data_IF_478611914960
#
_entry.id   IF_478611914960
#
_cell.length_a   1.000
_cell.length_b   1.000
_cell.length_c   1.000
_cell.angle_alpha   90.00
_cell.angle_beta   90.00
_cell.angle_gamma   90.00
#
_symmetry.space_group_name_H-M   'P 1'
#
loop_
_entity.id
_entity.type
_entity.pdbx_description
1 polymer ?
#
# COMPACT_ATOMS: atom_id res chain seq x y z
N UNK A 1 -72.42 -0.29 5.22
CA UNK A 1 -71.03 0.12 4.87
C UNK A 1 -70.21 0.69 5.07
N UNK A 2 -70.15 0.97 6.34
CA UNK A 2 -68.37 1.57 7.19
C UNK A 2 -68.27 0.84 8.32
N UNK A 3 -67.54 -0.12 7.55
CA UNK A 3 -66.53 -0.50 8.87
C UNK A 3 -65.28 -1.56 8.49
N UNK A 4 -64.58 -1.54 7.28
CA UNK A 4 -63.75 -2.19 6.66
C UNK A 4 -62.49 -1.77 6.22
N UNK A 5 -62.04 -0.12 6.83
CA UNK A 5 -61.26 0.47 6.24
C UNK A 5 -60.45 0.84 7.32
N UNK A 6 -60.21 0.50 8.73
CA UNK A 6 -59.09 0.70 9.55
C UNK A 6 -58.27 -0.26 10.15
N UNK A 7 -57.73 -1.46 9.88
CA UNK A 7 -57.15 -2.64 10.44
C UNK A 7 -55.98 -2.72 8.98
N UNK A 8 -55.76 -1.78 7.87
CA UNK A 8 -54.77 -1.81 7.21
C UNK A 8 -53.48 -0.66 7.77
N UNK A 9 -53.89 0.01 8.37
CA UNK A 9 -52.80 0.96 8.74
C UNK A 9 -52.09 1.08 9.90
N UNK A 10 -52.30 -0.23 10.49
CA UNK A 10 -51.74 -0.60 12.29
C UNK A 10 -50.65 -1.52 11.48
N UNK A 11 -50.43 -2.46 10.84
CA UNK A 11 -49.31 -3.83 10.12
C UNK A 11 -48.17 -2.76 9.38
N UNK A 12 -47.98 -1.80 8.85
CA UNK A 12 -47.02 -1.25 8.44
C UNK A 12 -46.01 -0.37 9.26
N UNK A 13 -46.38 0.11 10.37
CA UNK A 13 -45.44 0.57 11.26
C UNK A 13 -44.62 -0.61 12.28
N UNK A 14 -44.88 -1.81 12.57
CA UNK A 14 -44.21 -2.66 12.84
C UNK A 14 -43.45 -3.11 12.35
N UNK A 15 -43.09 -3.46 11.12
CA UNK A 15 -41.67 -3.42 10.11
C UNK A 15 -40.70 -2.73 9.92
N UNK A 16 -40.38 -1.57 10.56
CA UNK A 16 -39.48 -0.52 10.24
C UNK A 16 -38.45 -0.17 11.67
N UNK A 17 -39.09 -0.78 12.55
CA UNK A 17 -37.85 -0.72 13.68
C UNK A 17 -37.46 -1.89 14.56
N UNK A 18 -36.99 -3.11 13.36
CA UNK A 18 -36.31 -3.93 13.52
C UNK A 18 -35.10 -3.95 12.73
N UNK A 19 -34.53 -2.96 12.21
CA UNK A 19 -33.36 -2.82 11.05
C UNK A 19 -32.78 -1.23 11.87
N UNK A 20 -32.45 -0.91 12.89
CA UNK A 20 -32.41 -0.60 13.79
C UNK A 20 -31.14 -1.19 14.63
N UNK A 21 -29.63 -1.27 15.21
CA UNK A 21 -28.80 -1.58 15.83
C UNK A 21 -28.89 -2.86 15.87
N UNK A 22 -27.71 -3.25 14.86
CA UNK A 22 -26.15 -4.48 15.52
C UNK A 22 -25.51 -2.71 14.80
N UNK A 23 -24.57 -2.34 15.52
CA UNK A 23 -23.26 -2.02 15.71
C UNK A 23 -22.19 -2.99 15.26
N UNK A 24 -21.49 -3.03 13.72
CA UNK A 24 -20.48 -4.19 13.51
C UNK A 24 -19.63 -3.75 15.05
N UNK A 25 -19.30 -4.69 15.98
CA UNK A 25 -18.00 -5.00 16.92
C UNK A 25 -16.70 -5.03 15.49
N UNK A 26 -15.78 -4.35 15.40
CA UNK A 26 -14.69 -3.82 14.61
C UNK A 26 -14.16 -5.15 15.50
N UNK A 27 -14.17 -6.46 15.30
CA UNK A 27 -13.65 -7.77 15.90
C UNK A 27 -11.95 -7.06 15.79
N UNK A 28 -11.49 -6.76 16.84
CA UNK A 28 -9.99 -6.70 16.42
C UNK A 28 -9.44 -7.74 16.13
N UNK A 29 -8.46 -7.92 14.98
CA UNK A 29 -7.21 -8.79 14.47
C UNK A 29 -6.50 -8.64 15.37
N UNK A 30 -6.53 -10.10 15.56
CA UNK A 30 -5.62 -10.79 16.48
C UNK A 30 -4.21 -10.18 16.61
N UNK A 31 -4.01 -9.34 16.88
CA UNK A 31 -2.20 -8.89 16.94
C UNK A 31 -1.24 -10.08 17.09
N UNK A 32 -0.68 -10.29 16.47
CA UNK A 32 0.47 -11.43 15.95
C UNK A 32 1.12 -10.65 17.24
N UNK A 33 1.53 -11.60 18.54
CA UNK A 33 2.18 -11.71 19.97
C UNK A 33 3.20 -10.51 19.16
N UNK A 34 3.60 -9.28 19.87
CA UNK A 34 4.36 -8.26 18.92
C UNK A 34 5.59 -8.66 20.15
N UNK A 35 6.40 -8.88 19.39
CA UNK A 35 8.01 -9.31 20.51
C UNK A 35 7.80 -8.24 20.96
N UNK A 36 8.09 -7.78 22.24
CA UNK A 36 8.65 -7.03 23.41
C UNK A 36 9.89 -6.56 22.58
N UNK A 37 10.01 -5.15 22.95
CA UNK A 37 12.08 -4.33 22.45
C UNK A 37 12.93 -5.60 23.50
N UNK A 38 12.24 -5.19 24.64
CA UNK A 38 13.12 -6.41 25.78
C UNK A 38 13.28 -7.75 25.00
N UNK A 39 12.39 -8.73 24.43
CA UNK A 39 13.15 -9.94 23.76
C UNK A 39 14.02 -9.97 23.07
N UNK A 40 14.25 -8.51 22.10
CA UNK A 40 15.54 -8.66 20.74
C UNK A 40 16.55 -9.35 21.71
N UNK A 41 17.57 -9.59 21.24
CA UNK A 41 18.94 -9.55 21.48
C UNK A 41 19.58 -8.42 21.64
N UNK A 42 20.62 -8.08 22.50
CA UNK A 42 21.42 -6.61 23.46
C UNK A 42 21.97 -6.31 21.79
N UNK A 43 23.02 -7.07 21.07
CA UNK A 43 23.48 -6.64 20.58
C UNK A 43 22.99 -6.36 18.96
N UNK A 44 21.57 -6.39 18.68
CA UNK A 44 20.72 -6.07 17.61
C UNK A 44 19.93 -4.87 18.09
N UNK A 45 19.93 -4.79 19.10
CA UNK A 45 19.37 -3.83 19.91
C UNK A 45 20.24 -2.55 19.87
N UNK A 46 21.71 -3.12 19.99
CA UNK A 46 22.77 -1.95 20.01
C UNK A 46 23.42 -1.53 18.60
N UNK A 47 22.56 -2.34 17.74
CA UNK A 47 23.06 -2.13 16.28
C UNK A 47 21.56 -1.24 15.97
N UNK A 48 20.64 -1.72 16.24
CA UNK A 48 19.81 -0.24 15.64
C UNK A 48 19.78 1.27 16.07
N UNK A 49 20.00 0.97 17.73
CA UNK A 49 20.35 2.66 18.15
C UNK A 49 21.59 2.68 17.41
N UNK A 50 22.20 2.45 17.05
CA UNK A 50 23.32 2.83 16.44
C UNK A 50 23.18 3.47 15.47
N UNK A 51 22.27 2.67 14.10
CA UNK A 51 22.02 2.91 13.01
C UNK A 51 21.07 4.45 13.45
N UNK A 52 20.10 4.30 14.49
CA UNK A 52 19.05 5.36 14.48
C UNK A 52 19.75 6.43 14.42
N UNK A 53 20.83 7.25 15.39
CA UNK A 53 21.47 7.98 15.93
C UNK A 53 22.50 8.89 14.88
N UNK A 54 22.97 7.44 14.04
CA UNK A 54 23.62 7.97 12.41
C UNK A 54 22.69 8.72 11.58
N UNK A 55 20.99 8.49 11.25
CA UNK A 55 20.42 8.83 10.95
C UNK A 55 20.20 10.63 11.64
N UNK A 56 20.13 11.53 10.43
CA UNK A 56 19.29 12.75 10.68
C UNK A 56 17.72 12.65 10.78
N UNK A 57 17.00 13.09 12.04
CA UNK A 57 15.86 12.99 12.21
C UNK A 57 15.21 14.43 11.89
N UNK A 58 14.27 14.71 10.88
CA UNK A 58 13.47 15.39 10.06
C UNK A 58 12.38 15.69 10.71
N UNK A 59 11.29 16.30 11.23
CA UNK A 59 10.04 16.38 11.53
C UNK A 59 9.19 17.23 10.34
N UNK A 60 8.03 16.81 9.77
CA UNK A 60 7.42 17.80 8.83
C UNK A 60 6.03 17.95 9.14
N UNK A 61 5.86 16.78 10.48
CA UNK A 61 4.23 16.23 10.80
C UNK A 61 3.55 17.97 11.08
N UNK A 62 3.62 18.96 11.95
CA UNK A 62 2.90 20.14 12.06
C UNK A 62 3.37 20.79 10.73
N UNK A 63 3.81 21.05 9.48
CA UNK A 63 4.47 21.79 8.20
C UNK A 63 2.87 21.19 7.41
N UNK A 64 1.22 22.04 7.97
CA UNK A 64 0.36 21.73 7.11
C UNK A 64 0.19 22.33 5.67
N UNK A 65 1.26 23.34 5.39
CA UNK A 65 0.87 24.15 4.14
C UNK A 65 1.60 22.85 3.08
N UNK A 66 2.41 21.68 3.86
CA UNK A 66 2.65 21.01 2.37
C UNK A 66 1.71 19.63 2.32
N UNK A 67 1.03 20.02 3.01
CA UNK A 67 -0.43 18.94 3.09
C UNK A 67 -1.48 19.16 2.17
N UNK A 68 -2.03 18.29 1.39
CA UNK A 68 -2.81 18.71 0.29
C UNK A 68 -4.08 17.14 0.86
N UNK A 69 -5.06 17.55 1.31
CA UNK A 69 -6.81 16.47 1.77
C UNK A 69 -6.49 16.26 0.10
N UNK A 70 -6.61 15.36 0.02
CA UNK A 70 -7.29 14.78 -1.14
C UNK A 70 -8.94 14.14 -1.04
N UNK A 71 -9.24 13.50 0.17
CA UNK A 71 -10.50 12.95 0.76
C UNK A 71 -10.64 13.13 1.86
N UNK A 72 -11.53 14.04 2.35
CA UNK A 72 -11.76 14.33 3.97
C UNK A 72 -12.68 12.83 4.50
N UNK A 73 -11.90 12.63 5.45
CA UNK A 73 -12.73 11.30 6.28
C UNK A 73 -13.80 12.52 7.20
N UNK A 74 -14.86 11.66 7.45
CA UNK A 74 -16.10 11.70 8.36
C UNK A 74 -16.31 10.67 9.52
N UNK A 75 -17.40 10.56 10.18
CA UNK A 75 -17.66 9.29 11.08
C UNK A 75 -18.43 8.45 9.83
N UNK A 76 -19.15 8.61 9.40
CA UNK A 76 -19.36 7.87 8.34
C UNK A 76 -18.27 7.54 7.06
N UNK A 77 -17.33 8.20 6.75
CA UNK A 77 -16.32 7.47 5.69
C UNK A 77 -15.45 7.56 6.47
N UNK A 78 -14.64 6.11 6.49
CA UNK A 78 -13.08 5.88 6.90
C UNK A 78 -12.55 5.40 5.23
N UNK A 79 -11.85 6.22 5.11
CA UNK A 79 -10.97 6.20 3.44
C UNK A 79 -9.48 5.73 3.91
N UNK A 80 -9.39 4.66 3.17
CA UNK A 80 -8.03 3.95 3.45
C UNK A 80 -7.61 3.49 2.15
N UNK A 81 -6.16 3.03 2.56
CA UNK A 81 -4.94 2.37 1.41
C UNK A 81 -5.32 2.68 0.13
N UNK A 82 -4.57 4.16 -0.18
CA UNK A 82 -4.47 4.96 -1.39
C UNK A 82 -3.40 4.11 -2.06
N UNK A 83 -3.42 4.50 -2.94
CA UNK A 83 -2.64 3.90 -4.43
C UNK A 83 -2.46 4.74 -5.43
N UNK A 84 -1.39 5.67 -5.89
CA UNK A 84 -1.84 6.62 -7.35
C UNK A 84 -0.52 6.28 -8.14
N UNK A 85 -0.94 6.57 -9.24
CA UNK A 85 -0.10 6.58 -10.46
C UNK A 85 -0.30 8.11 -11.01
N UNK A 86 1.04 8.35 -11.40
CA UNK A 86 1.60 9.54 -12.41
C UNK A 86 1.60 9.30 -14.38
N UNK A 87 0.72 9.71 -14.89
CA UNK A 87 0.95 9.85 -16.61
C UNK A 87 2.44 10.03 -16.27
N UNK A 88 2.69 9.53 -17.91
CA UNK A 88 3.62 10.13 -18.84
C UNK A 88 3.53 11.71 -18.82
N UNK A 89 2.50 12.53 -18.64
CA UNK A 89 2.96 13.98 -19.28
C UNK A 89 3.50 14.39 -17.70
N UNK A 90 3.62 13.47 -16.93
CA UNK A 90 4.44 14.14 -15.79
C UNK A 90 3.51 14.87 -14.87
N UNK A 91 2.24 15.15 -14.94
CA UNK A 91 1.29 16.02 -14.34
C UNK A 91 0.45 15.08 -13.79
N UNK A 92 -0.61 14.66 -14.38
CA UNK A 92 -1.95 13.75 -14.67
C UNK A 92 -1.22 13.12 -13.12
N UNK A 93 -2.27 13.17 -12.42
CA UNK A 93 -2.48 12.06 -11.26
C UNK A 93 -3.77 11.53 -10.88
N UNK A 94 -3.68 10.33 -10.51
CA UNK A 94 -5.43 9.61 -10.05
C UNK A 94 -4.42 8.79 -9.01
N UNK A 95 -5.76 8.17 -7.81
CA UNK A 95 -5.62 7.74 -6.66
C UNK A 95 -6.84 7.22 -6.95
N UNK A 96 -7.20 6.03 -5.91
CA UNK A 96 -7.95 5.18 -5.70
C UNK A 96 -7.76 4.67 -4.41
N UNK A 97 -8.50 4.52 -3.94
CA UNK A 97 -8.67 4.03 -2.23
C UNK A 97 -9.84 3.12 -1.81
N UNK A 98 -10.42 2.37 -1.10
CA UNK A 98 -11.23 2.17 -0.38
C UNK A 98 -11.82 2.74 0.40
N UNK A 99 -13.55 2.38 1.23
CA UNK A 99 -13.73 3.03 2.55
C UNK A 99 -13.60 1.45 3.31
N UNK A 100 -12.98 1.84 4.55
CA UNK A 100 -12.88 0.97 5.47
C UNK A 100 -11.28 0.20 5.77
N UNK A 101 -11.09 -0.32 6.70
CA UNK A 101 -9.43 -1.11 6.61
C UNK A 101 -9.92 -1.85 5.70
N UNK A 102 -9.61 -2.63 4.46
CA UNK A 102 -9.90 -3.45 3.82
C UNK A 102 -11.30 -3.62 3.01
N UNK A 103 -11.93 -2.30 3.44
CA UNK A 103 -12.93 -2.17 2.77
C UNK A 103 -13.75 -2.60 1.40
N UNK A 104 -14.71 -2.16 0.95
CA UNK A 104 -15.18 -1.61 -0.29
C UNK A 104 -13.91 -1.19 -1.33
N UNK A 105 -13.98 -1.16 -2.67
CA UNK A 105 -13.61 -0.01 -3.47
C UNK A 105 -14.56 1.29 -3.47
N UNK A 106 -14.32 1.81 -4.46
CA UNK A 106 -14.95 2.63 -5.51
C UNK A 106 -15.04 3.99 -5.44
N UNK A 107 -14.31 4.93 -4.36
CA UNK A 107 -13.67 6.12 -4.31
C UNK A 107 -12.62 6.11 -5.27
N UNK A 108 -12.75 7.14 -6.32
CA UNK A 108 -11.56 7.35 -7.23
C UNK A 108 -11.06 9.40 -7.50
N UNK A 109 -10.02 9.72 -7.60
CA UNK A 109 -9.77 11.44 -8.02
C UNK A 109 -8.57 11.13 -8.72
N UNK A 110 -8.76 12.17 -9.39
CA UNK A 110 -7.56 12.95 -10.69
C UNK A 110 -7.36 14.20 -10.08
N UNK A 111 -5.92 14.51 -10.47
CA UNK A 111 -5.33 15.79 -10.60
C UNK A 111 -5.05 16.13 -11.71
N UNK A 112 -4.59 17.68 -12.36
CA UNK A 112 -4.12 17.61 -13.54
C UNK A 112 -3.37 18.60 -12.97
N UNK A 113 -2.71 19.05 -12.03
CA UNK A 113 -1.56 19.62 -11.75
C UNK A 113 -0.83 19.07 -10.86
N UNK A 114 -0.53 17.75 -10.65
CA UNK A 114 0.63 17.52 -10.24
C UNK A 114 0.09 17.11 -8.77
N UNK A 115 -0.75 16.85 -8.67
CA UNK A 115 -1.35 16.98 -6.82
C UNK A 115 -1.70 17.82 -5.90
N UNK A 116 -2.19 19.01 -6.86
CA UNK A 116 -2.51 20.30 -5.41
C UNK A 116 -3.75 20.12 -5.67
N UNK A 117 -4.74 20.16 -6.83
CA UNK A 117 -6.04 19.89 -6.76
C UNK A 117 -6.01 18.49 -7.23
N UNK A 118 -7.68 18.04 -6.35
CA UNK A 118 -8.20 17.05 -6.84
C UNK A 118 -9.81 16.98 -7.09
N UNK A 119 -10.40 16.21 -7.88
CA UNK A 119 -11.33 15.75 -8.56
C UNK A 119 -11.93 14.42 -8.15
N UNK A 120 -13.09 14.48 -8.24
CA UNK A 120 -13.66 13.08 -7.66
C UNK A 120 -14.16 12.52 -9.17
N UNK A 121 -14.03 10.85 -9.17
CA UNK A 121 -14.20 10.67 -10.68
C UNK A 121 -14.55 9.21 -10.61
N UNK A 122 -15.17 8.80 -9.20
CA UNK A 122 -16.05 7.66 -9.40
C UNK A 122 -17.36 7.12 -10.14
N UNK A 123 -17.80 7.85 -11.24
CA UNK A 123 -18.81 7.90 -12.04
C UNK A 123 -17.90 7.11 -13.43
N UNK A 124 -16.47 7.59 -13.49
CA UNK A 124 -16.10 7.40 -14.47
C UNK A 124 -15.40 5.70 -14.96
N UNK A 125 -15.56 4.74 -13.56
CA UNK A 125 -15.23 3.38 -13.01
C UNK A 125 -16.47 2.43 -13.35
N UNK A 126 -16.97 1.20 -13.75
CA UNK A 126 -17.65 0.24 -13.69
C UNK A 126 -18.37 0.40 -12.18
N UNK A 127 -19.95 0.39 -12.20
CA UNK A 127 -20.71 0.06 -11.16
C UNK A 127 -20.65 -0.96 -10.45
N UNK A 128 -20.31 -2.46 -10.85
CA UNK A 128 -19.29 -3.10 -10.24
C UNK A 128 -18.22 -2.86 -9.30
N UNK A 129 -17.48 -1.52 -9.86
CA UNK A 129 -16.19 -1.64 -9.12
C UNK A 129 -16.73 -1.05 -7.43
N UNK A 130 -17.11 -1.04 -6.90
CA UNK A 130 -17.63 -1.02 -5.46
C UNK A 130 -17.63 -1.67 -5.05
N UNK A 131 -18.24 -3.05 -5.60
CA UNK A 131 -17.91 -4.18 -5.21
C UNK A 131 -16.51 -4.94 -4.88
N UNK A 132 -15.47 -4.38 -5.44
CA UNK A 132 -14.33 -4.84 -4.69
C UNK A 132 -13.93 -4.67 -3.46
N UNK A 133 -12.61 -5.08 -2.94
CA UNK A 133 -12.22 -4.70 -1.57
C UNK A 133 -10.34 -4.65 -2.09
N UNK A 134 -10.32 -4.43 -0.52
CA UNK A 134 -8.84 -4.37 -0.34
C UNK A 134 -7.92 -4.10 -0.35
N UNK A 135 -7.23 -2.88 -0.66
CA UNK A 135 -6.04 -2.29 -1.03
C UNK A 135 -6.41 -2.37 -2.87
N UNK A 136 -7.10 -1.54 -3.35
CA UNK A 136 -7.14 -1.52 -4.42
C UNK A 136 -5.58 -0.56 -5.11
N UNK A 137 -5.02 -1.62 -6.26
CA UNK A 137 -4.00 -1.29 -6.24
C UNK A 137 -4.10 -0.35 -7.92
N UNK A 138 -3.32 0.58 -8.58
CA UNK A 138 -3.24 1.77 -9.28
C UNK A 138 -1.88 1.37 -9.70
N UNK A 139 -1.50 0.55 -11.11
CA UNK A 139 -0.71 0.68 -11.69
C UNK A 139 -1.06 1.20 -13.87
N UNK A 140 0.32 1.91 -14.09
CA UNK A 140 0.48 2.55 -15.15
C UNK A 140 1.08 1.25 -15.90
N UNK A 141 0.74 0.12 -16.89
CA UNK A 141 1.69 -0.22 -17.06
C UNK A 141 1.50 -0.64 -18.95
N UNK A 142 2.74 -0.56 -19.01
CA UNK A 142 3.32 -0.17 -20.91
C UNK A 142 3.61 -1.68 -21.72
N UNK A 143 2.81 -1.95 -22.53
CA UNK A 143 3.00 -3.15 -22.94
C UNK A 143 4.11 -3.14 -23.92
N UNK A 144 4.95 -3.90 -24.79
CA UNK A 144 6.13 -4.29 -25.40
C UNK A 144 5.81 -3.45 -26.74
N UNK A 145 4.74 -2.61 -27.22
CA UNK A 145 4.46 -1.83 -28.29
C UNK A 145 4.77 -0.45 -27.87
N UNK A 146 4.73 -0.06 -26.78
CA UNK A 146 4.76 0.94 -25.94
C UNK A 146 3.54 1.81 -25.47
N UNK A 147 2.10 1.04 -25.79
CA UNK A 147 1.13 1.56 -25.01
C UNK A 147 0.79 1.40 -23.95
N UNK A 148 0.84 2.46 -23.06
CA UNK A 148 0.91 2.48 -21.74
C UNK A 148 -1.46 2.27 -21.29
N UNK A 149 -1.54 1.67 -20.48
CA UNK A 149 -2.55 1.23 -19.90
C UNK A 149 -2.23 2.23 -18.51
N UNK A 150 -3.62 2.46 -17.77
CA UNK A 150 -4.24 2.48 -15.88
C UNK A 150 -5.21 1.24 -16.12
N UNK A 151 -4.46 0.48 -15.15
CA UNK A 151 -5.21 -0.75 -14.38
C UNK A 151 -5.50 -0.56 -12.86
N UNK A 152 -6.19 -1.00 -12.19
CA UNK A 152 -7.01 -1.48 -11.32
C UNK A 152 -6.97 -2.80 -10.52
N UNK A 153 -6.09 -3.22 -9.98
CA UNK A 153 -6.42 -4.33 -9.12
C UNK A 153 -6.77 -4.79 -7.94
N UNK A 154 -7.81 -5.23 -7.37
CA UNK A 154 -8.14 -5.53 -6.18
C UNK A 154 -8.12 -6.92 -5.99
N UNK A 155 -8.76 -7.02 -4.59
CA UNK A 155 -9.44 -8.23 -4.21
C UNK A 155 -11.12 -8.56 -3.71
N UNK A 156 -11.24 -9.82 -3.71
CA UNK A 156 -13.03 -10.07 -3.17
C UNK A 156 -12.68 -10.29 -2.01
N UNK A 157 -11.93 -10.84 -1.18
CA UNK A 157 -11.51 -10.97 0.16
C UNK A 157 -11.28 -10.28 1.16
N UNK A 158 -11.91 -10.02 2.03
CA UNK A 158 -11.36 -8.52 3.34
C UNK A 158 -10.32 -9.56 3.73
N UNK A 159 -9.33 -8.21 4.53
CA UNK A 159 -8.70 -8.95 5.50
C UNK A 159 -9.25 -9.22 6.82
N UNK A 160 -10.35 -10.11 7.06
CA UNK A 160 -11.12 -9.69 8.19
C UNK A 160 -12.28 -11.00 7.89
N UNK A 161 -12.67 -11.65 9.41
CA UNK A 161 -13.57 -12.43 9.51
C UNK A 161 -14.90 -12.60 8.61
N UNK A 162 -15.10 -11.61 7.92
CA UNK A 162 -16.39 -12.15 6.88
C UNK A 162 -16.08 -13.02 5.57
N UNK A 163 -16.38 -13.98 5.86
CA UNK A 163 -16.59 -14.78 4.75
C UNK A 163 -17.39 -14.37 3.70
N UNK A 164 -16.92 -13.77 2.49
CA UNK A 164 -17.86 -13.02 1.77
C UNK A 164 -18.92 -14.00 1.38
N UNK A 165 -20.29 -13.68 1.65
CA UNK A 165 -21.00 -15.06 1.62
C UNK A 165 -20.93 -14.92 -0.75
N UNK A 166 -21.39 -16.59 -0.49
CA UNK A 166 -20.96 -16.67 -1.91
C UNK A 166 -21.50 -16.22 -2.88
N UNK A 167 -20.89 -15.05 -3.46
CA UNK A 167 -21.57 -14.27 -4.92
C UNK A 167 -21.60 -15.03 -6.03
N UNK A 168 -22.06 -15.21 -6.98
CA UNK A 168 -21.69 -16.39 -8.08
C UNK A 168 -21.07 -15.71 -8.92
N UNK A 169 -19.70 -16.30 -9.35
CA UNK A 169 -18.84 -15.39 -9.65
C UNK A 169 -17.57 -15.04 -9.25
N UNK A 170 -17.55 -15.10 -7.75
CA UNK A 170 -16.80 -14.14 -7.07
C UNK A 170 -15.92 -15.40 -6.09
N UNK A 171 -14.86 -15.41 -6.15
CA UNK A 171 -14.19 -16.76 -5.74
C UNK A 171 -13.12 -15.97 -5.12
N UNK A 172 -12.88 -16.61 -3.65
CA UNK A 172 -11.81 -16.02 -2.45
C UNK A 172 -10.47 -16.36 -3.63
N UNK A 173 -9.48 -15.39 -3.70
CA UNK A 173 -8.51 -15.23 -4.07
C UNK A 173 -8.45 -14.99 -5.52
N UNK A 174 -8.99 -14.47 -6.07
CA UNK A 174 -9.31 -13.91 -7.39
C UNK A 174 -9.33 -12.48 -7.38
N UNK A 175 -8.55 -11.99 -8.23
CA UNK A 175 -7.98 -10.50 -7.88
C UNK A 175 -8.82 -9.37 -9.12
N UNK A 176 -9.96 -9.21 -8.95
CA UNK A 176 -10.80 -8.49 -10.23
C UNK A 176 -10.08 -7.20 -10.26
N UNK A 177 -9.94 -6.99 -11.58
CA UNK A 177 -9.73 -5.82 -12.28
C UNK A 177 -10.26 -5.04 -13.02
N UNK A 178 -10.13 -3.53 -13.82
CA UNK A 178 -10.64 -2.51 -14.52
C UNK A 178 -9.38 -2.10 -15.02
N UNK A 179 -9.58 -1.73 -16.37
CA UNK A 179 -8.32 -1.32 -17.39
C UNK A 179 -9.10 0.16 -18.14
N UNK A 180 -8.18 1.41 -18.04
CA UNK A 180 -8.28 2.39 -18.88
C UNK A 180 -7.68 2.61 -20.04
N UNK A 181 -7.73 2.86 -21.19
CA UNK A 181 -6.91 2.39 -22.37
C UNK A 181 -6.89 3.74 -23.14
N UNK A 182 -7.64 5.08 -22.17
CA UNK A 182 -7.95 6.43 -22.63
C UNK A 182 -7.30 7.29 -21.20
N UNK A 183 -6.20 7.18 -20.86
CA UNK A 183 -5.72 7.99 -19.75
C UNK A 183 -7.08 7.88 -18.87
N UNK A 184 -7.43 7.11 -18.34
CA UNK A 184 -8.16 7.29 -17.24
C UNK A 184 -9.64 8.04 -17.62
N UNK A 185 -9.83 8.57 -18.67
CA UNK A 185 -11.74 9.11 -19.09
C UNK A 185 -12.37 7.86 -19.16
N UNK A 186 -11.83 7.02 -19.53
CA UNK A 186 -13.25 5.69 -19.42
C UNK A 186 -12.61 3.95 -18.65
N UNK A 187 -13.33 3.51 -17.57
CA UNK A 187 -12.96 2.63 -17.49
C UNK A 187 -13.97 1.39 -17.45
N UNK A 188 -13.34 0.30 -18.07
CA UNK A 188 -14.26 -1.50 -18.02
C UNK A 188 -13.19 -2.07 -17.66
N UNK A 189 -14.36 -2.99 -17.14
CA UNK A 189 -14.40 -4.36 -16.06
C UNK A 189 -13.41 -5.68 -17.98
N UNK A 190 -12.46 -6.16 -16.89
CA UNK A 190 -11.82 -7.28 -17.90
C UNK A 190 -12.08 -8.70 -17.03
N UNK A 191 -11.65 -9.97 -17.17
CA UNK A 191 -11.85 -11.03 -16.20
C UNK A 191 -10.87 -10.89 -15.56
N UNK A 192 -11.39 -10.97 -13.95
CA UNK A 192 -10.55 -11.63 -12.48
C UNK A 192 -8.88 -12.17 -13.06
N UNK A 193 -8.18 -11.99 -12.65
CA UNK A 193 -7.17 -13.10 -12.14
C UNK A 193 -7.49 -14.10 -11.50
N UNK A 194 -7.69 -15.23 -12.16
CA UNK A 194 -8.02 -16.22 -11.02
C UNK A 194 -6.77 -17.45 -10.55
N UNK A 195 -6.77 -17.88 -9.46
CA UNK A 195 -5.64 -18.73 -9.65
C UNK A 195 -5.78 -20.36 -9.76
N UNK A 196 -4.97 -21.32 -10.18
CA UNK A 196 -5.42 -22.23 -10.45
C UNK A 196 -5.94 -22.67 -9.76
N UNK A 197 -7.12 -23.99 -10.24
CA UNK A 197 -8.32 -24.36 -9.41
C UNK A 197 -7.11 -25.93 -8.23
N UNK A 198 -5.75 -25.80 -7.94
CA UNK A 198 -5.25 -26.40 -7.14
C UNK A 198 -4.43 -25.30 -6.09
N UNK A 199 -4.73 -24.58 -6.59
CA UNK A 199 -3.98 -23.36 -5.75
C UNK A 199 -4.45 -22.98 -4.77
N UNK A 200 -4.70 -23.31 -3.23
CA UNK A 200 -5.81 -22.91 -2.03
C UNK A 200 -5.10 -21.49 -2.21
N UNK A 201 -5.52 -20.31 -2.60
CA UNK A 201 -5.50 -18.65 -2.30
C UNK A 201 -6.44 -18.64 -1.13
N UNK A 202 -6.34 -18.69 0.51
CA UNK A 202 -6.87 -18.35 1.59
C UNK A 202 -6.18 -16.61 1.24
N UNK A 203 -6.81 -15.70 1.19
CA UNK A 203 -6.16 -14.36 1.47
C UNK A 203 -5.22 -13.85 0.73
N UNK A 204 -6.00 -13.60 -1.13
CA UNK A 204 -4.56 -12.94 -2.33
C UNK A 204 -4.65 -11.58 -1.47
N UNK A 205 -3.79 -11.10 -1.78
CA UNK A 205 -3.88 -9.68 -1.23
C UNK A 205 -3.51 -9.06 -3.12
N UNK A 206 -3.84 -8.10 -3.70
CA UNK A 206 -3.36 -7.86 -4.95
C UNK A 206 -2.07 -7.41 -4.94
N UNK A 207 -1.67 -7.26 -6.49
CA UNK A 207 -0.07 -6.64 -6.37
C UNK A 207 0.10 -5.36 -5.54
N UNK A 208 1.63 -5.66 -5.07
CA UNK A 208 2.11 -4.60 -3.68
C UNK A 208 2.64 -3.65 -4.47
N UNK A 209 3.40 -4.28 -5.26
CA UNK A 209 4.48 -3.54 -6.51
C UNK A 209 4.67 -3.81 -8.37
N UNK A 210 4.93 -3.62 -8.87
CA UNK A 210 5.71 -3.76 -9.91
C UNK A 210 6.62 -3.03 -10.94
N UNK A 211 7.04 -3.97 -11.68
CA UNK A 211 8.30 -3.50 -12.36
C UNK A 211 8.44 -3.73 -13.83
N UNK A 212 8.86 -2.66 -14.79
CA UNK A 212 9.54 -3.11 -15.88
C UNK A 212 10.61 -4.29 -16.23
N UNK A 213 10.66 -5.56 -17.12
CA UNK A 213 11.75 -6.01 -16.93
C UNK A 213 12.41 -5.19 -18.32
N UNK A 214 13.75 -5.68 -18.15
CA UNK A 214 14.63 -5.35 -19.88
C UNK A 214 13.98 -6.07 -20.94
N UNK A 215 13.40 -7.33 -21.29
CA UNK A 215 12.32 -7.60 -22.42
C UNK A 215 11.52 -6.87 -22.56
N UNK A 216 11.30 -6.12 -21.70
CA UNK A 216 9.81 -4.96 -21.78
C UNK A 216 8.55 -5.88 -21.55
N UNK A 217 8.43 -6.76 -20.88
CA UNK A 217 7.72 -7.25 -20.03
C UNK A 217 7.38 -6.56 -18.59
N UNK A 218 6.39 -6.96 -18.24
CA UNK A 218 6.37 -6.53 -16.37
C UNK A 218 6.01 -7.52 -15.50
N UNK A 219 6.82 -7.55 -14.30
CA UNK A 219 6.80 -8.35 -13.02
C UNK A 219 5.84 -7.39 -12.32
N UNK A 220 4.92 -8.47 -11.84
CA UNK A 220 4.10 -8.02 -10.47
C UNK A 220 3.96 -8.82 -9.31
N UNK A 221 4.66 -8.30 -8.24
CA UNK A 221 4.88 -9.00 -7.20
C UNK A 221 3.33 -8.85 -6.20
N UNK A 222 2.88 -9.92 -5.27
CA UNK A 222 2.02 -10.12 -4.08
C UNK A 222 2.27 -10.83 -3.23
N UNK A 223 1.09 -11.48 -2.39
CA UNK A 223 1.77 -11.95 -1.35
C UNK A 223 0.49 -12.92 -1.10
N UNK A 224 0.58 -14.57 -0.61
CA UNK A 224 -0.94 -15.01 -0.35
C UNK A 224 -0.21 -15.50 1.21
N UNK A 225 -1.38 -16.30 1.98
CA UNK A 225 -1.21 -17.02 3.24
C UNK A 225 -2.62 -16.63 4.16
N UNK A 226 -2.85 -17.54 5.21
CA UNK A 226 -3.47 -16.60 6.27
C UNK A 226 -2.28 -15.98 7.37
N UNK A 227 -3.43 -14.93 7.46
CA UNK A 227 -3.15 -14.38 8.86
C UNK A 227 -3.14 -14.48 9.99
N UNK A 228 -2.57 -15.23 11.00
CA UNK A 228 -2.79 -15.38 12.26
C UNK A 228 -1.40 -16.07 13.26
N UNK A 229 -1.77 -16.75 14.32
CA UNK A 229 -0.43 -17.23 15.07
C UNK A 229 0.29 -17.88 14.19
N UNK A 230 -0.13 -18.87 13.53
CA UNK A 230 0.76 -20.42 12.94
C UNK A 230 0.66 -20.00 11.54
N UNK A 231 0.01 -18.90 11.07
CA UNK A 231 0.34 -18.93 9.57
C UNK A 231 1.72 -17.89 9.17
N UNK A 232 2.00 -18.70 8.16
CA UNK A 232 2.83 -17.81 7.40
C UNK A 232 3.02 -17.73 5.82
N UNK A 233 3.20 -16.24 5.65
CA UNK A 233 3.02 -15.30 4.43
C UNK A 233 3.81 -15.87 3.30
N UNK A 234 3.34 -16.17 2.22
CA UNK A 234 4.06 -16.29 0.77
C UNK A 234 4.32 -15.18 0.11
N UNK A 235 5.55 -14.44 -0.62
CA UNK A 235 5.43 -13.78 -1.70
C UNK A 235 5.78 -14.50 -3.08
N UNK A 236 4.43 -14.13 -4.05
CA UNK A 236 4.97 -14.59 -5.04
C UNK A 236 4.76 -13.56 -5.93
N UNK A 237 4.88 -13.94 -7.37
CA UNK A 237 5.35 -12.70 -8.60
C UNK A 237 4.45 -13.58 -9.76
N UNK A 238 4.28 -12.77 -10.98
CA UNK A 238 3.79 -13.11 -12.37
C UNK A 238 4.01 -11.98 -13.30
N UNK A 239 4.38 -12.41 -13.85
CA UNK A 239 4.81 -11.59 -15.62
C UNK A 239 3.77 -11.55 -16.57
N UNK A 240 3.26 -10.00 -16.99
CA UNK A 240 2.69 -9.76 -18.19
C UNK A 240 3.41 -9.24 -19.46
N UNK A 241 3.10 -10.25 -20.61
CA UNK A 241 3.99 -9.45 -21.57
C UNK A 241 2.94 -8.58 -22.57
N UNK A 242 1.99 -8.45 -22.37
CA UNK A 242 0.30 -7.92 -23.31
C UNK A 242 -0.12 -6.70 -22.67
N UNK A 243 0.58 -5.50 -21.60
CA UNK A 243 0.41 -4.88 -20.91
C UNK A 243 -0.51 -5.09 -20.22
N UNK A 244 -0.84 -6.11 -19.56
CA UNK A 244 -1.85 -6.82 -17.83
C UNK A 244 -2.99 -7.29 -18.18
N UNK A 245 -3.21 -7.43 -19.49
CA UNK A 245 -4.16 -8.22 -20.12
C UNK A 245 -4.33 -10.01 -19.51
N UNK A 246 -3.16 -10.75 -19.75
CA UNK A 246 -2.28 -12.14 -19.32
C UNK A 246 -1.39 -12.25 -18.45
N UNK A 247 -1.45 -13.38 -17.76
CA UNK A 247 -0.48 -12.99 -16.78
C UNK A 247 0.23 -14.43 -16.63
N UNK A 248 1.29 -14.98 -16.24
CA UNK A 248 2.57 -16.05 -16.01
C UNK A 248 1.29 -16.67 -15.27
N UNK A 249 1.83 -18.18 -14.70
CA UNK A 249 1.39 -18.97 -13.73
C UNK A 249 1.97 -18.05 -12.29
N UNK A 250 1.86 -18.08 -11.38
CA UNK A 250 2.31 -17.89 -9.97
C UNK A 250 3.96 -18.52 -9.67
N UNK A 251 4.52 -17.98 -9.37
CA UNK A 251 6.66 -18.43 -9.16
C UNK A 251 6.28 -17.64 -7.44
N UNK A 252 6.80 -18.67 -6.87
CA UNK A 252 6.86 -18.11 -5.35
C UNK A 252 8.81 -17.84 -5.91
N UNK A 253 8.64 -16.17 -4.98
CA UNK A 253 9.45 -15.28 -4.52
C UNK A 253 10.25 -15.35 -2.95
N UNK A 254 9.41 -15.73 -2.10
CA UNK A 254 9.96 -15.49 -0.59
C UNK A 254 8.71 -16.41 0.04
N UNK A 255 9.25 -17.69 0.57
CA UNK A 255 8.49 -18.44 1.34
C UNK A 255 8.58 -18.54 3.02
N UNK A 256 7.80 -17.97 3.55
CA UNK A 256 7.54 -17.19 5.10
C UNK A 256 7.53 -18.62 5.79
N UNK A 257 6.90 -20.12 5.38
CA UNK A 257 7.33 -21.26 5.70
C UNK A 257 8.48 -22.08 6.10
N UNK A 258 9.50 -21.07 5.29
CA UNK A 258 10.75 -22.02 5.54
C UNK A 258 11.67 -20.52 6.15
N UNK A 259 11.44 -19.58 6.59
CA UNK A 259 12.07 -18.36 7.46
C UNK A 259 11.34 -18.85 9.09
N UNK A 260 12.67 -19.07 9.96
CA UNK A 260 12.43 -19.46 11.35
C UNK A 260 12.34 -17.91 11.79
N UNK A 261 10.75 -17.85 12.24
CA UNK A 261 10.56 -16.81 13.35
C UNK A 261 10.15 -15.29 12.46
N UNK A 262 10.32 -15.55 11.00
CA UNK A 262 9.49 -14.36 10.10
C UNK A 262 8.91 -14.70 8.98
N UNK A 263 7.80 -13.43 9.00
CA UNK A 263 6.91 -13.47 8.03
C UNK A 263 6.92 -12.50 6.81
N UNK A 264 7.23 -12.79 5.58
CA UNK A 264 7.40 -11.76 4.41
C UNK A 264 6.09 -11.64 3.98
N UNK A 265 5.58 -10.20 3.53
CA UNK A 265 4.62 -10.20 3.00
C UNK A 265 4.83 -8.67 1.87
N UNK A 266 3.58 -7.76 1.41
CA UNK A 266 3.49 -6.78 0.74
C UNK A 266 5.08 -5.87 0.24
N UNK A 267 5.36 -7.12 -0.66
CA UNK A 267 6.88 -6.36 -1.43
C UNK A 267 6.83 -5.75 -2.24
N UNK A 268 7.89 -4.62 -2.30
CA UNK A 268 7.83 -3.56 -2.97
C UNK A 268 9.32 -3.57 -3.84
N UNK A 269 9.21 -4.21 -5.07
CA UNK A 269 10.39 -3.90 -5.97
C UNK A 269 10.46 -2.87 -6.86
N UNK A 270 11.71 -2.75 -7.36
CA UNK A 270 12.85 -1.91 -7.63
C UNK A 270 13.80 -2.32 -8.98
N UNK A 271 14.16 -1.29 -9.19
CA UNK A 271 15.51 -1.42 -9.92
C UNK A 271 16.36 -0.88 -9.80
N UNK A 272 17.39 -1.70 -9.80
CA UNK A 272 19.08 -0.64 -9.01
C UNK A 272 19.17 0.57 -9.89
N UNK A 273 20.03 1.59 -9.57
CA UNK A 273 20.52 2.57 -10.58
C UNK A 273 21.40 1.99 -11.52
N UNK A 274 22.02 1.19 -11.59
CA UNK A 274 22.89 1.06 -12.64
C UNK A 274 22.13 -0.13 -13.80
N UNK A 275 20.37 -0.09 -13.17
CA UNK A 275 20.16 -1.28 -14.27
C UNK A 275 20.16 -2.67 -13.72
N UNK A 276 21.06 -3.10 -13.24
CA UNK A 276 21.78 -4.62 -13.45
C UNK A 276 21.14 -5.57 -12.47
N UNK A 277 20.30 -5.29 -10.76
CA UNK A 277 19.87 -5.43 -10.36
C UNK A 277 18.19 -5.34 -9.82
N UNK A 278 17.08 -6.44 -9.26
CA UNK A 278 16.13 -5.75 -8.73
C UNK A 278 16.42 -6.28 -7.63
N UNK A 279 15.91 -5.36 -6.60
CA UNK A 279 15.84 -5.11 -5.11
C UNK A 279 14.00 -5.16 -4.94
N UNK A 280 14.00 -5.70 -3.97
CA UNK A 280 12.48 -6.67 -3.39
C UNK A 280 12.33 -6.01 -1.61
N UNK A 281 12.10 -5.25 -1.01
CA UNK A 281 11.85 -4.97 0.15
C UNK A 281 10.28 -5.49 0.66
N UNK A 282 10.78 -6.57 1.89
CA UNK A 282 9.36 -7.20 2.22
C UNK A 282 9.02 -6.73 3.54
N UNK A 283 7.69 -6.22 3.82
CA UNK A 283 7.54 -6.32 5.40
C UNK A 283 7.51 -7.25 6.11
N UNK A 284 8.22 -6.93 7.33
CA UNK A 284 8.33 -8.42 7.84
C UNK A 284 6.73 -8.47 8.98
N UNK A 285 5.98 -9.09 9.18
CA UNK A 285 4.37 -9.33 9.43
C UNK A 285 4.31 -9.36 10.99
N UNK A 286 5.65 -10.58 11.68
CA UNK A 286 5.35 -10.94 12.59
C UNK A 286 5.98 -9.81 13.82
N UNK A 287 6.68 -8.69 13.47
CA UNK A 287 7.06 -7.60 14.00
C UNK A 287 8.53 -7.92 15.21
N UNK A 288 8.96 -9.11 14.15
CA UNK A 288 10.41 -10.18 15.38
C UNK A 288 11.28 -8.98 14.68
N UNK A 289 11.29 -8.19 13.51
CA UNK A 289 12.92 -7.48 13.49
C UNK A 289 12.87 -6.52 12.48
N UNK A 290 13.43 -5.61 12.03
CA UNK A 290 13.49 -4.78 10.30
C UNK A 290 12.64 -5.30 9.38
N UNK A 291 12.19 -4.58 8.88
CA UNK A 291 11.63 -5.46 7.30
C UNK A 291 13.02 -5.93 6.47
N UNK A 292 12.61 -6.93 5.59
CA UNK A 292 13.89 -7.46 4.93
C UNK A 292 13.87 -7.58 3.42
N UNK A 293 15.05 -7.47 3.00
CA UNK A 293 15.15 -7.72 1.35
C UNK A 293 15.56 -8.71 0.72
N UNK A 294 15.70 -8.98 -0.53
CA UNK A 294 16.37 -9.87 -1.35
C UNK A 294 16.65 -9.05 -3.13
N UNK A 295 17.68 -9.39 -3.51
CA UNK A 295 17.78 -9.35 -4.61
C UNK A 295 17.57 -10.68 -6.10
N UNK A 296 17.42 -10.02 -6.84
CA UNK A 296 17.78 -11.34 -8.08
C UNK A 296 18.57 -10.01 -9.18
N UNK A 297 19.64 -10.71 -9.95
CA UNK A 297 20.77 -10.57 -10.74
C UNK A 297 19.65 -11.36 -12.11
N UNK A 298 18.67 -11.64 -12.74
CA UNK A 298 18.22 -12.22 -13.88
C UNK A 298 16.65 -11.96 -14.10
N UNK A 299 16.11 -11.03 -13.89
CA UNK A 299 15.45 -10.66 -13.99
C UNK A 299 13.85 -11.00 -13.52
N UNK A 300 14.08 -11.47 -11.78
CA UNK A 300 13.51 -12.19 -11.41
C UNK A 300 12.94 -13.99 -11.90
N UNK A 301 13.78 -14.30 -12.00
CA UNK A 301 13.86 -15.54 -12.41
C UNK A 301 14.29 -16.21 -10.99
N UNK A 302 15.18 -15.52 -10.44
CA UNK A 302 15.94 -16.22 -9.05
C UNK A 302 15.77 -14.81 -8.12
N UNK A 303 15.81 -14.94 -6.62
CA UNK A 303 16.13 -14.35 -5.43
C UNK A 303 17.02 -15.38 -4.66
N UNK A 304 18.04 -13.77 -4.29
CA UNK A 304 18.39 -14.19 -2.96
C UNK A 304 17.52 -14.37 -1.39
N UNK A 305 18.42 -15.07 -0.64
CA UNK A 305 17.84 -15.28 0.33
C UNK A 305 17.48 -13.86 1.28
N UNK A 306 16.60 -13.54 2.19
CA UNK A 306 16.61 -12.44 2.67
C UNK A 306 17.57 -12.20 3.99
N UNK A 307 17.74 -11.26 3.61
CA UNK A 307 18.46 -10.52 4.83
C UNK A 307 17.61 -9.23 5.49
N UNK A 308 18.06 -8.68 6.59
CA UNK A 308 17.18 -7.44 7.23
C UNK A 308 18.14 -6.20 6.58
N UNK A 309 17.06 -5.20 6.61
CA UNK A 309 17.16 -3.94 5.81
C UNK A 309 17.73 -3.22 7.01
N UNK A 310 18.53 -1.87 6.80
CA UNK A 310 18.59 -0.86 7.66
C UNK A 310 17.18 -0.88 8.47
N UNK A 311 17.57 -0.32 9.38
CA UNK A 311 16.90 0.09 11.13
C UNK A 311 15.79 1.05 10.59
N UNK A 312 16.15 2.13 9.79
CA UNK A 312 15.37 3.17 8.94
C UNK A 312 14.72 2.71 8.33
N UNK A 313 14.74 1.75 7.58
CA UNK A 313 13.63 1.60 6.43
C UNK A 313 12.57 0.82 6.92
N UNK A 314 12.78 0.41 8.10
CA UNK A 314 11.83 -0.62 8.69
C UNK A 314 10.51 0.09 8.61
N UNK A 315 9.00 -1.04 7.80
CA UNK A 315 7.93 -0.74 7.85
C UNK A 315 6.69 -1.52 7.01
N UNK A 316 6.18 -0.63 7.02
CA UNK A 316 4.98 -1.93 6.38
C UNK A 316 4.52 -0.82 5.04
N UNK A 317 4.44 -1.51 3.90
CA UNK A 317 3.84 -1.25 2.19
C UNK A 317 5.11 -0.08 1.58
N UNK A 318 6.22 -0.59 1.69
CA UNK A 318 6.97 0.62 1.07
C UNK A 318 6.73 0.98 -0.06
N UNK A 319 6.98 2.10 -0.12
CA UNK A 319 6.88 2.60 -2.12
C UNK A 319 8.34 4.20 -2.06
N UNK A 320 8.87 3.52 -3.55
CA UNK A 320 9.86 4.96 -3.18
C UNK A 320 10.32 5.35 -4.43
N UNK A 321 10.82 6.50 -5.04
CA UNK A 321 11.60 7.15 -6.20
C UNK A 321 13.14 7.30 -5.93
N UNK A 322 13.69 7.00 -7.25
CA UNK A 322 14.74 7.57 -7.34
C UNK A 322 15.27 8.88 -7.90
N UNK A 323 16.09 9.61 -6.90
CA UNK A 323 16.04 10.93 -7.40
C UNK A 323 17.47 10.93 -8.73
N UNK A 324 17.86 11.95 -9.30
CA UNK A 324 18.63 12.47 -10.23
C UNK A 324 20.06 12.59 -9.55
N UNK A 325 20.54 13.00 -8.16
CA UNK A 325 21.49 12.86 -7.61
C UNK A 325 21.97 11.29 -7.09
N UNK A 326 21.21 10.31 -7.19
CA UNK A 326 21.41 8.72 -7.16
C UNK A 326 20.97 8.68 -5.81
N UNK A 327 20.45 9.24 -4.97
CA UNK A 327 19.37 9.45 -3.86
C UNK A 327 18.53 8.32 -4.16
N UNK A 328 17.87 8.05 -2.78
CA UNK A 328 16.44 6.99 -3.11
C UNK A 328 15.98 7.92 -2.07
N UNK A 329 14.17 7.58 -1.78
CA UNK A 329 13.51 7.81 -0.89
C UNK A 329 12.11 7.10 -1.03
N UNK A 330 12.32 6.50 0.31
CA UNK A 330 11.43 5.35 0.33
C UNK A 330 10.19 5.54 1.20
N UNK A 331 9.08 5.53 1.01
CA UNK A 331 8.05 6.04 2.31
C UNK A 331 7.58 4.53 2.59
N UNK A 332 7.33 4.33 3.96
CA UNK A 332 6.03 3.44 4.69
C UNK A 332 5.54 4.03 5.86
N UNK A 333 4.92 3.17 6.10
CA UNK A 333 4.21 3.37 7.80
C UNK A 333 5.02 3.24 8.80
N UNK A 334 5.66 3.55 9.66
CA UNK A 334 6.65 3.42 10.57
C UNK A 334 6.23 2.34 11.28
N UNK A 335 6.64 0.87 11.29
CA UNK A 335 6.66 -0.24 12.28
C UNK A 335 8.39 -0.93 13.07
N UNK A 336 9.18 0.21 12.98
CA UNK A 336 10.53 -0.24 13.65
C UNK A 336 10.22 -0.57 15.07
N UNK A 337 11.31 -1.39 15.30
CA UNK A 337 10.70 -2.14 16.83
C UNK A 337 10.68 -1.42 18.08
N UNK A 338 11.76 -0.24 18.14
CA UNK A 338 11.89 0.41 19.21
C UNK A 338 10.32 0.97 19.37
N UNK A 339 9.72 1.13 20.52
CA UNK A 339 8.06 1.09 20.55
C UNK A 339 8.58 3.05 20.61
N UNK A 340 9.44 4.27 21.08
CA UNK A 340 9.82 5.26 21.47
C UNK A 340 9.58 6.08 19.94
N UNK A 341 9.99 5.05 18.36
CA UNK A 341 9.83 5.70 17.41
C UNK A 341 9.02 5.22 17.01
N UNK A 342 8.03 4.24 16.95
CA UNK A 342 6.50 3.49 16.35
C UNK A 342 5.65 4.34 16.10
N UNK A 343 5.35 4.32 14.65
CA UNK A 343 4.32 4.67 14.02
C UNK A 343 4.48 6.19 13.56
N UNK A 344 3.49 6.25 13.07
CA UNK A 344 3.56 7.81 11.48
C UNK A 344 3.78 7.56 10.16
N UNK A 345 3.92 8.14 9.49
CA UNK A 345 4.05 8.11 7.86
C UNK A 345 5.72 8.43 7.80
N UNK A 346 6.46 8.00 7.48
CA UNK A 346 7.79 7.86 7.01
C UNK A 346 8.53 8.00 6.09
N UNK A 347 9.46 8.84 5.91
CA UNK A 347 10.59 8.25 4.82
C UNK A 347 11.97 8.16 5.20
N UNK A 348 12.45 7.40 4.31
CA UNK A 348 13.89 6.96 5.13
C UNK A 348 14.34 7.42 3.33
N UNK A 349 15.46 8.61 3.52
CA UNK A 349 16.60 8.66 2.17
C UNK A 349 17.90 8.11 2.61
N UNK A 350 18.36 7.70 1.30
CA UNK A 350 19.78 6.79 1.31
C UNK A 350 20.21 6.65 0.20
N UNK A 351 21.35 5.99 -0.09
CA UNK A 351 21.86 5.20 -1.50
C UNK A 351 21.42 3.80 -1.41
N UNK A 352 21.25 3.27 -2.83
CA UNK A 352 20.83 1.82 -3.21
C UNK A 352 22.38 0.90 -2.09
N UNK A 353 23.07 1.44 -1.82
CA UNK A 353 24.27 0.56 -1.17
C UNK A 353 23.93 0.15 0.07
N UNK A 354 23.12 1.83 0.67
CA UNK A 354 23.02 1.76 1.81
C UNK A 354 22.22 0.23 2.21
N UNK A 355 21.21 0.22 1.32
CA UNK A 355 20.61 -1.07 1.29
C UNK A 355 21.29 -2.30 1.33
N UNK A 356 21.82 -2.35 0.49
CA UNK A 356 22.87 -3.80 -0.14
C UNK A 356 23.84 -3.83 1.18
N UNK A 357 24.09 -2.61 2.50
CA UNK A 357 25.33 -2.72 2.80
C UNK A 357 24.74 -2.69 4.06
N UNK A 358 23.50 -2.72 4.49
CA UNK A 358 22.91 -2.42 5.66
C UNK A 358 23.40 -1.35 6.56
N UNK A 359 23.73 -0.21 6.08
CA UNK A 359 23.84 1.23 6.44
C UNK A 359 22.75 2.02 7.21
N UNK A 360 22.71 3.17 7.65
CA UNK A 360 21.80 3.54 8.36
C UNK A 360 20.64 4.39 6.79
N UNK A 361 21.49 4.98 6.20
CA UNK A 361 21.42 6.07 4.93
C UNK A 361 21.70 7.49 5.27
N UNK A 362 20.54 8.26 5.07
CA UNK A 362 21.16 9.83 5.11
C UNK A 362 19.77 10.06 6.18
N UNK A 363 18.68 9.89 5.67
CA UNK A 363 18.19 11.15 6.47
C UNK A 363 16.37 9.83 7.34
N UNK A 364 15.92 10.01 7.72
CA UNK A 364 14.47 9.36 8.17
C UNK A 364 13.51 10.74 9.09
N UNK A 365 12.87 11.10 7.67
CA UNK A 365 11.14 11.89 7.80
C UNK A 365 10.48 11.87 7.94
N UNK A 366 9.57 12.29 9.27
CA UNK A 366 8.19 12.51 9.88
C UNK A 366 7.87 13.17 9.17
N UNK A 367 6.81 12.23 8.06
CA UNK A 367 5.81 13.12 6.86
C UNK A 367 4.43 13.81 7.60
N UNK A 368 3.85 12.76 8.35
CA UNK A 368 2.71 12.70 8.65
C UNK A 368 2.14 11.77 10.19
N UNK A 369 2.14 12.46 11.21
CA UNK A 369 1.03 11.58 12.63
C UNK A 369 -0.39 11.37 12.19
N UNK A 370 -0.70 10.12 12.55
CA UNK A 370 -2.32 9.73 12.90
C UNK A 370 -2.46 9.71 14.09
N UNK A 371 -3.70 10.11 14.76
CA UNK A 371 -4.34 9.42 16.13
C UNK A 371 -4.94 8.43 15.76
N UNK A 372 -5.30 7.20 15.10
CA UNK A 372 -5.85 5.98 14.93
C UNK A 372 -5.42 4.93 14.10
N UNK A 373 -5.29 5.14 12.93
CA UNK A 373 -5.03 3.81 11.57
C UNK A 373 -4.18 4.60 10.74
N UNK A 374 -3.27 4.22 9.78
CA UNK A 374 -2.72 4.77 8.40
C UNK A 374 -1.80 4.70 7.81
N UNK A 375 -1.29 5.17 6.46
CA UNK A 375 0.09 5.15 6.38
C UNK A 375 0.03 3.76 5.27
N UNK A 376 -0.34 3.65 4.03
CA UNK A 376 -0.22 2.83 3.38
C UNK A 376 -0.08 4.00 1.63
N UNK A 377 0.62 3.87 1.23
CA UNK A 377 1.55 5.02 0.57
C UNK A 377 1.30 4.67 -1.15
N UNK A 378 1.08 5.66 -1.60
CA UNK A 378 1.69 6.27 -3.37
C UNK A 378 2.53 7.26 -3.33
N UNK A 379 3.39 7.15 -3.89
CA UNK A 379 4.66 8.58 -4.05
C UNK A 379 5.02 8.50 -5.72
N UNK A 380 5.62 10.14 -5.62
CA UNK A 380 5.62 10.41 -7.33
C UNK A 380 6.83 11.26 -7.13
N UNK A 381 7.50 11.69 -7.94
CA UNK A 381 8.78 12.47 -7.95
C UNK A 381 7.82 13.23 -9.41
N UNK A 382 7.82 14.30 -9.40
CA UNK A 382 7.62 15.58 -10.44
C UNK A 382 9.08 15.99 -11.03
N UNK A 383 8.66 17.04 -12.04
CA UNK A 383 9.81 17.19 -12.65
C UNK A 383 10.79 18.27 -12.18
N UNK A 384 9.95 19.33 -11.33
CA UNK A 384 11.01 20.50 -10.79
C UNK A 384 11.04 19.88 -9.24
N UNK A 385 11.37 18.45 -8.77
CA UNK A 385 11.95 18.11 -7.87
C UNK A 385 10.71 17.85 -7.16
N UNK A 386 9.82 18.30 -6.73
CA UNK A 386 8.62 17.89 -5.79
C UNK A 386 8.55 16.26 -5.28
N UNK A 387 8.41 16.13 -4.59
CA UNK A 387 8.11 14.61 -4.25
C UNK A 387 6.72 14.69 -3.56
N UNK A 388 5.74 14.24 -4.01
CA UNK A 388 4.04 13.74 -3.04
C UNK A 388 4.35 12.52 -2.77
N UNK A 389 3.89 12.28 -1.93
CA UNK A 389 3.87 11.51 -0.59
C UNK A 389 2.32 11.44 -0.34
N UNK A 390 1.67 10.48 -1.05
CA UNK A 390 -0.12 10.32 -0.55
C UNK A 390 -0.07 9.02 0.35
N UNK A 391 -1.12 9.18 1.38
CA UNK A 391 -1.19 8.83 2.27
C UNK A 391 -2.69 8.69 2.86
N UNK A 392 -3.51 7.40 3.67
CA UNK A 392 -4.28 7.57 4.44
C UNK A 392 -3.88 7.99 5.95
N UNK A 393 -4.62 8.48 6.77
CA UNK A 393 -4.31 8.86 8.18
C UNK A 393 -5.63 9.87 8.88
N UNK A 394 -6.38 9.13 10.09
CA UNK A 394 -6.77 9.76 11.14
C UNK A 394 -5.61 11.23 11.41
N UNK A 395 -5.53 12.37 10.32
CA UNK A 395 -4.65 13.76 10.96
C UNK A 395 -5.12 14.74 11.38
N UNK A 396 -6.17 14.71 11.66
CA UNK A 396 -6.39 15.67 12.97
C UNK A 396 -7.98 15.11 14.03
N UNK A 397 -7.16 15.30 14.87
CA UNK A 397 -7.45 14.45 16.54
C UNK A 397 -9.49 14.53 16.03
N UNK A 398 -9.78 15.37 15.67
CA UNK A 398 -11.69 15.66 16.11
C UNK A 398 -12.25 14.95 14.29
N UNK A 399 -11.39 14.27 13.39
CA UNK A 399 -11.51 13.66 12.37
C UNK A 399 -12.19 12.27 12.66
N UNK A 400 -13.76 12.38 12.38
CA UNK A 400 -14.39 11.26 12.84
C UNK A 400 -13.78 9.78 11.81
N UNK A 401 -13.16 10.06 10.97
CA UNK A 401 -12.37 9.05 10.01
C UNK A 401 -11.28 9.46 9.13
N UNK A 402 -10.58 8.69 8.59
CA UNK A 402 -9.16 8.91 8.32
C UNK A 402 -9.54 9.74 6.79
N UNK A 403 -8.64 10.33 6.86
CA UNK A 403 -8.75 11.01 5.16
C UNK A 403 -7.76 10.25 4.39
N UNK A 404 -7.60 11.06 3.04
CA UNK A 404 -6.63 11.02 1.82
C UNK A 404 -5.78 12.36 2.40
N UNK A 405 -4.68 12.21 1.99
CA UNK A 405 -3.46 13.15 2.08
C UNK A 405 -2.19 13.06 1.59
N UNK A 406 -1.70 13.33 1.00
CA UNK A 406 -0.60 14.34 0.41
C UNK A 406 0.26 15.00 1.17
N UNK A 407 1.78 14.63 1.86
CA UNK A 407 2.35 15.02 1.81
C UNK A 407 3.52 15.62 0.75
N UNK A 408 3.87 17.00 0.27
CA UNK A 408 4.57 17.45 -0.69
C UNK A 408 6.13 18.32 -0.13
N UNK A 409 7.24 17.87 -0.56
CA UNK A 409 8.59 18.45 -0.07
C UNK A 409 9.67 18.36 -1.31
N UNK A 410 10.86 18.71 -1.29
CA UNK A 410 11.56 18.96 -2.31
C UNK A 410 12.90 17.70 -1.13
N UNK A 411 13.85 17.38 -1.59
CA UNK A 411 15.07 17.26 -1.43
C UNK A 411 15.77 18.14 -0.73
N UNK A 412 16.17 18.71 -1.48
CA UNK A 412 17.06 20.42 -1.15
C UNK A 412 16.42 21.48 -0.12
N UNK A 413 15.19 20.80 0.03
CA UNK A 413 14.61 21.73 1.31
C UNK A 413 15.06 20.63 2.68
N UNK A 414 14.91 19.39 2.62
CA UNK A 414 15.41 18.75 3.50
C UNK A 414 16.95 18.95 3.76
N UNK A 415 17.51 18.91 3.20
CA UNK A 415 19.45 18.99 3.05
C UNK A 415 19.64 20.65 3.56
N UNK A 416 18.68 21.82 3.46
CA UNK A 416 18.97 22.68 4.38
C UNK A 416 18.47 22.84 5.52
N UNK A 417 17.27 22.05 5.82
CA UNK A 417 16.96 21.64 7.24
C UNK A 417 17.53 20.93 8.16
N UNK A 418 18.43 19.98 7.13
CA UNK A 418 19.50 19.20 8.26
C UNK A 418 20.78 19.89 8.20
N UNK A 419 21.15 20.91 6.94
CA UNK A 419 22.32 21.68 7.53
C UNK A 419 22.20 22.81 8.77
N UNK A 420 21.07 23.06 9.53
CA UNK A 420 20.52 24.32 10.53
C UNK A 420 20.85 23.45 11.64
N UNK A 421 19.89 22.03 11.80
CA UNK A 421 20.35 21.15 13.34
C UNK A 421 21.86 20.79 13.30
N UNK A 422 22.86 21.08 12.26
CA UNK A 422 24.20 20.83 12.71
C UNK A 422 24.86 21.93 13.28
N UNK A 423 24.54 23.46 13.27
CA UNK A 423 24.85 24.48 14.14
C UNK A 423 24.33 24.92 15.65
#
# INVERSE_FOLDING_TARGET
MKHTLTLLATLLFAAQAAFAQAKPEVANATKAAKRPWEAVPAEKQALWLQQREALKHIDLTDDTPRQIVIAQGTPEEYHAHPTTALLSDNKTMFCVWNIGHGGHAGPAARSDDGGLNWKRIDETLPANYVNYRNCPSLYRITDPNGKERLWVFAAFTSSGKQVVKEIPGRHEGWMPRVVSEDDGSTWREVPPLSPKPDTKFANVMTFSSMVRLKDGSTLGLYHRGAYGKDANLQVLQAVTRDGGFTWSDPAMVCDGTKLDGKDPCEPYVFRSPDGEELCCILRENKRSGTSLVIFSHDEGKTWSAPIDTPWGLTGDRHHGVHLPDGRLVIVSRNTTPNPKDKGGFIAWVGTYEDIKQGRPGQYRISLLRSFKDGFYPGLHLLPDGTIVATTYATYRKDDGGCSIVSVRFKIDEIDALAAKDSK
#
